data_IF_480011868853
#
_entry.id   IF_480011868853
#
_cell.length_a   1.000
_cell.length_b   1.000
_cell.length_c   1.000
_cell.angle_alpha   90.00
_cell.angle_beta   90.00
_cell.angle_gamma   90.00
#
_symmetry.space_group_name_H-M   'P 1'
#
loop_
_entity.id
_entity.type
_entity.pdbx_description
1 polymer ?
#
# COMPACT_ATOMS: atom_id res chain seq x y z
N UNK A 1 23.35 -9.37 2.56
CA UNK A 1 21.84 -9.19 3.46
C UNK A 1 20.90 -8.78 2.79
N UNK A 2 19.20 -9.82 2.93
CA UNK A 2 18.41 -9.22 2.37
C UNK A 2 17.98 -7.83 2.81
N UNK A 3 17.39 -6.63 2.40
CA UNK A 3 17.28 -5.57 3.13
C UNK A 3 15.60 -5.53 3.45
N UNK A 4 15.30 -5.98 4.71
CA UNK A 4 14.71 -6.08 5.15
C UNK A 4 13.58 -4.56 5.26
N UNK A 5 12.36 -4.73 5.06
CA UNK A 5 11.61 -3.85 5.21
C UNK A 5 11.79 -3.01 6.75
N UNK A 6 11.73 -3.13 8.02
CA UNK A 6 12.03 -2.55 9.29
C UNK A 6 13.58 -1.85 8.95
N UNK A 7 14.26 -2.36 8.21
CA UNK A 7 15.55 -1.79 7.81
C UNK A 7 15.46 -0.62 7.00
N UNK A 8 14.71 -0.94 5.97
CA UNK A 8 14.46 0.18 4.84
C UNK A 8 13.57 1.69 5.58
N UNK A 9 12.61 0.80 6.27
CA UNK A 9 11.89 1.92 7.17
C UNK A 9 12.73 2.79 7.89
N UNK A 10 13.51 2.63 8.42
CA UNK A 10 14.72 3.07 9.56
C UNK A 10 15.70 4.11 8.47
N UNK A 11 15.85 4.28 7.33
CA UNK A 11 16.62 4.64 6.34
C UNK A 11 15.97 5.57 5.78
N UNK A 12 14.50 5.21 5.94
CA UNK A 12 13.74 6.23 4.91
C UNK A 12 13.40 7.35 6.16
N UNK A 13 13.87 7.56 6.96
CA UNK A 13 13.58 8.35 8.25
C UNK A 13 13.46 10.15 7.87
N UNK A 14 13.79 10.55 6.82
CA UNK A 14 13.45 11.56 6.32
C UNK A 14 11.77 11.87 6.10
N UNK A 15 10.59 10.86 5.56
CA UNK A 15 9.63 10.73 5.45
C UNK A 15 8.72 11.12 6.67
N UNK A 16 9.81 11.12 8.22
CA UNK A 16 9.12 11.33 8.99
C UNK A 16 9.08 12.59 10.07
N UNK A 17 9.45 13.45 8.76
CA UNK A 17 9.72 15.26 9.45
C UNK A 17 8.42 15.55 9.13
N UNK A 18 7.92 16.23 10.28
CA UNK A 18 6.14 17.41 10.29
C UNK A 18 5.77 18.21 9.24
N UNK A 19 7.38 18.87 8.88
CA UNK A 19 7.05 19.45 7.66
C UNK A 19 7.04 19.43 6.37
N UNK A 20 7.20 17.98 6.14
CA UNK A 20 6.83 17.61 5.08
C UNK A 20 5.38 17.13 5.04
N UNK A 21 4.66 17.54 3.67
CA UNK A 21 3.37 17.33 3.95
C UNK A 21 2.27 15.65 4.17
N UNK A 22 1.56 15.77 4.76
CA UNK A 22 1.02 14.29 4.85
C UNK A 22 0.58 13.66 3.96
N UNK A 23 -0.02 14.17 3.25
CA UNK A 23 -0.53 13.19 1.77
C UNK A 23 0.76 12.65 0.99
N UNK A 24 2.40 13.39 1.26
CA UNK A 24 3.60 13.09 0.14
C UNK A 24 3.79 12.21 1.05
N UNK A 25 3.91 12.14 2.63
CA UNK A 25 4.58 11.34 3.51
C UNK A 25 3.87 9.48 3.02
N UNK A 26 2.67 10.00 3.38
CA UNK A 26 1.05 8.84 3.03
C UNK A 26 2.32 8.01 1.70
N UNK A 27 1.59 8.78 0.31
CA UNK A 27 1.97 7.81 -0.86
C UNK A 27 3.40 7.71 -0.88
N UNK A 28 4.45 8.54 -0.99
CA UNK A 28 5.40 7.81 -0.85
C UNK A 28 5.99 6.61 -0.03
N UNK A 29 5.35 6.77 1.81
CA UNK A 29 5.49 5.25 2.06
C UNK A 29 4.64 4.36 1.37
N UNK A 30 3.29 4.13 0.68
CA UNK A 30 2.77 3.15 -0.19
C UNK A 30 3.98 2.60 -1.19
N UNK A 31 4.26 3.80 -2.10
CA UNK A 31 5.21 3.63 -3.24
C UNK A 31 6.64 2.79 -2.59
N UNK A 32 7.23 3.39 -2.28
CA UNK A 32 8.18 2.59 -0.97
C UNK A 32 8.08 0.83 -0.70
N UNK A 33 7.02 0.59 -0.17
CA UNK A 33 6.41 -0.34 0.27
C UNK A 33 6.00 -1.48 -0.76
N UNK A 34 5.20 -0.95 -2.14
CA UNK A 34 5.14 -1.24 -3.14
C UNK A 34 6.56 -1.97 -3.85
N UNK A 35 7.27 -1.08 -4.08
CA UNK A 35 8.64 -1.20 -4.87
C UNK A 35 9.27 -1.90 -3.83
N UNK A 36 9.63 -2.41 -2.79
CA UNK A 36 10.17 -3.65 -1.90
C UNK A 36 9.77 -4.53 -2.32
N UNK A 37 8.05 -4.81 -1.99
CA UNK A 37 8.05 -5.96 -2.37
C UNK A 37 8.80 -6.27 -3.80
N UNK A 38 8.68 -5.74 -4.81
CA UNK A 38 9.04 -6.18 -6.22
C UNK A 38 10.95 -6.53 -6.39
N UNK A 39 11.29 -5.83 -5.12
CA UNK A 39 12.87 -6.31 -4.85
C UNK A 39 13.93 -4.95 -4.79
N UNK A 40 13.04 -3.60 -5.52
CA UNK A 40 13.16 -2.58 -5.20
C UNK A 40 13.20 -1.84 -4.21
N UNK A 41 14.77 -1.16 -4.02
CA UNK A 41 14.54 -0.27 -2.83
C UNK A 41 14.79 0.70 -2.35
N UNK A 42 13.89 1.84 -2.12
CA UNK A 42 14.33 3.41 -2.57
C UNK A 42 14.40 4.06 -1.34
N UNK A 43 15.79 4.78 -1.31
CA UNK A 43 15.75 6.24 -0.17
C UNK A 43 15.30 7.40 -0.42
N UNK A 44 15.15 8.16 0.61
CA UNK A 44 14.35 8.91 -0.01
C UNK A 44 15.85 9.91 1.13
N UNK A 45 16.60 10.75 -0.27
CA UNK A 45 17.63 10.88 0.38
C UNK A 45 17.14 12.57 0.69
N UNK A 46 16.48 13.33 0.36
CA UNK A 46 15.69 15.36 0.58
C UNK A 46 14.31 14.49 0.98
N UNK A 47 13.94 15.37 1.44
CA UNK A 47 12.61 16.02 1.73
C UNK A 47 12.22 16.82 2.36
N UNK A 48 11.65 17.79 3.10
CA UNK A 48 11.81 19.37 3.69
C UNK A 48 13.56 19.91 3.77
N UNK A 49 13.02 20.94 3.35
CA UNK A 49 14.10 21.77 3.45
C UNK A 49 13.84 23.48 3.56
N UNK A 50 14.67 23.57 4.75
CA UNK A 50 14.20 24.99 5.29
C UNK A 50 14.48 26.07 3.94
N UNK A 51 14.22 27.25 4.13
CA UNK A 51 14.54 28.89 3.33
C UNK A 51 16.39 28.73 3.46
N UNK A 52 16.69 28.85 4.76
CA UNK A 52 17.94 29.20 4.89
C UNK A 52 18.88 27.96 4.57
N UNK A 53 18.59 26.75 4.57
CA UNK A 53 19.53 25.52 3.83
C UNK A 53 19.30 25.40 2.54
N UNK A 54 17.60 25.91 1.73
CA UNK A 54 17.77 26.23 0.46
C UNK A 54 19.01 27.02 -0.18
N UNK A 55 18.82 28.48 0.34
CA UNK A 55 19.78 29.55 0.49
C UNK A 55 21.19 28.97 0.29
N UNK A 56 21.56 28.19 1.43
CA UNK A 56 22.89 27.22 1.31
C UNK A 56 23.37 26.60 0.30
N UNK A 57 22.01 26.10 -0.19
CA UNK A 57 22.49 24.87 -1.49
C UNK A 57 22.57 25.73 -2.32
N UNK A 58 22.21 27.07 -2.83
CA UNK A 58 21.92 27.44 -4.01
C UNK A 58 24.07 28.39 -3.59
N UNK A 59 24.17 28.60 -2.87
CA UNK A 59 25.08 29.37 -2.80
C UNK A 59 26.70 28.40 -2.94
N UNK A 60 26.49 27.25 -3.38
CA UNK A 60 27.67 25.93 -3.50
C UNK A 60 27.19 26.69 -5.05
N UNK A 61 28.57 26.73 -5.34
CA UNK A 61 29.05 26.77 -7.32
C UNK A 61 28.55 28.31 -7.22
N UNK A 62 28.85 29.09 -6.34
CA UNK A 62 27.90 30.48 -6.60
C UNK A 62 29.30 31.39 -5.78
N UNK A 63 28.80 31.61 -5.03
CA UNK A 63 29.44 32.34 -3.29
C UNK A 63 30.35 30.95 -2.58
N UNK A 64 30.21 30.12 -2.41
CA UNK A 64 30.93 29.01 -1.97
C UNK A 64 31.06 27.67 -2.53
N UNK A 65 32.70 27.03 -2.86
CA UNK A 65 32.81 26.18 -3.43
C UNK A 65 31.79 25.01 -3.48
N UNK A 66 32.35 24.31 -4.74
CA UNK A 66 31.84 22.93 -4.93
C UNK A 66 30.76 23.18 -6.43
N UNK A 67 30.27 22.42 -7.08
CA UNK A 67 29.19 22.54 -7.46
C UNK A 67 27.76 22.53 -7.82
N UNK A 68 27.39 23.43 -9.24
CA UNK A 68 25.92 23.93 -8.80
C UNK A 68 25.35 22.61 -8.60
N UNK A 69 24.58 22.06 -7.85
CA UNK A 69 23.16 21.70 -7.70
C UNK A 69 21.74 21.62 -7.33
N UNK A 70 21.57 23.21 -7.33
CA UNK A 70 19.79 23.55 -7.53
C UNK A 70 20.49 25.37 -8.18
N UNK A 71 19.18 25.20 -9.19
CA UNK A 71 18.84 26.90 -9.57
C UNK A 71 17.65 27.77 -8.76
N UNK A 72 17.07 27.08 -7.84
CA UNK A 72 16.13 27.83 -6.77
C UNK A 72 16.68 28.59 -5.65
N UNK A 73 16.43 29.63 -5.47
CA UNK A 73 16.89 30.17 -3.91
C UNK A 73 15.94 29.74 -3.21
N UNK A 74 15.89 30.06 -1.67
CA UNK A 74 15.28 30.07 -0.68
C UNK A 74 13.60 30.24 -1.20
N UNK A 75 12.80 29.40 -0.74
CA UNK A 75 11.28 29.71 -1.02
C UNK A 75 10.78 29.58 -2.66
N UNK A 76 11.57 28.96 -4.02
CA UNK A 76 11.35 28.81 -4.92
C UNK A 76 11.52 27.00 -5.24
N UNK A 77 11.59 26.72 -4.21
CA UNK A 77 11.83 25.14 -4.24
C UNK A 77 10.77 24.54 -3.21
N UNK A 78 9.97 23.48 -4.05
CA UNK A 78 9.02 22.59 -3.53
C UNK A 78 9.38 22.02 -1.94
N UNK A 79 10.64 21.43 -2.05
CA UNK A 79 11.20 21.28 -0.53
C UNK A 79 11.15 21.96 0.67
N UNK A 80 11.03 23.16 0.29
CA UNK A 80 10.57 24.44 1.18
C UNK A 80 9.68 24.44 1.89
N UNK A 81 8.34 23.98 1.02
CA UNK A 81 6.81 24.23 1.42
C UNK A 81 6.83 22.33 2.09
N UNK A 82 7.61 21.29 2.01
CA UNK A 82 7.19 20.19 2.14
C UNK A 82 6.43 18.96 1.15
N UNK A 83 6.70 19.86 0.15
CA UNK A 83 6.07 19.54 -1.41
C UNK A 83 6.72 18.05 -2.42
N UNK A 84 8.09 18.09 -2.04
CA UNK A 84 8.88 17.20 -2.78
C UNK A 84 9.69 16.58 -2.09
N UNK A 85 10.15 14.99 -2.47
CA UNK A 85 11.33 14.50 -2.12
C UNK A 85 12.18 14.28 -3.12
N UNK A 86 13.24 13.69 -2.86
CA UNK A 86 14.33 13.57 -3.81
C UNK A 86 14.89 11.99 -3.34
N UNK A 87 14.74 11.38 -4.43
CA UNK A 87 15.30 9.83 -3.83
C UNK A 87 16.72 9.29 -4.47
N UNK A 88 16.77 7.88 -4.15
CA UNK A 88 18.04 7.08 -4.90
C UNK A 88 17.69 5.87 -4.54
N UNK A 89 18.77 4.63 -5.24
CA UNK A 89 17.97 3.55 -5.28
C UNK A 89 19.27 2.87 -4.63
N UNK A 90 19.10 1.63 -3.33
CA UNK A 90 19.92 1.41 -3.07
C UNK A 90 20.23 -0.51 -3.85
N UNK A 91 21.41 -0.74 -3.78
CA UNK A 91 21.48 -1.75 -4.26
C UNK A 91 20.90 -3.64 -3.70
N UNK A 92 21.25 -4.25 -4.19
CA UNK A 92 20.43 -5.79 -3.91
C UNK A 92 20.30 -6.33 -2.83
N UNK A 93 22.11 -6.06 -2.61
CA UNK A 93 22.27 -6.42 -0.96
C UNK A 93 22.45 -5.33 0.17
N UNK A 94 21.93 -3.98 -0.17
CA UNK A 94 22.00 -3.06 0.85
C UNK A 94 23.08 -2.25 0.87
N UNK A 95 24.21 -2.52 0.60
CA UNK A 95 25.85 -1.98 1.13
C UNK A 95 25.90 -0.18 0.48
N UNK A 96 25.04 -0.25 -1.24
CA UNK A 96 25.76 1.16 -1.60
C UNK A 96 24.70 1.45 -2.15
N UNK A 97 24.26 2.89 -2.77
CA UNK A 97 23.24 3.43 -3.45
C UNK A 97 23.62 3.55 -5.10
N UNK A 98 22.75 3.87 -6.18
CA UNK A 98 23.23 4.18 -7.15
C UNK A 98 21.87 5.13 -7.61
N UNK A 99 22.74 5.89 -8.73
CA UNK A 99 21.86 7.31 -9.55
C UNK A 99 21.38 6.92 -11.10
N UNK A 100 21.76 5.66 -11.06
CA UNK A 100 21.34 5.45 -12.31
C UNK A 100 20.10 5.41 -13.19
N UNK A 101 20.11 6.23 -13.94
CA UNK A 101 18.33 6.63 -13.96
C UNK A 101 18.14 5.99 -15.41
N UNK A 102 19.06 5.27 -15.68
CA UNK A 102 18.67 4.94 -17.24
C UNK A 102 17.96 3.12 -16.78
N UNK A 103 18.32 3.08 -15.54
CA UNK A 103 18.19 1.26 -15.23
C UNK A 103 16.15 0.67 -15.19
N UNK A 104 16.23 -0.21 -15.53
CA UNK A 104 14.32 -0.57 -15.75
C UNK A 104 14.13 0.27 -14.11
N UNK A 105 14.77 -0.30 -12.77
CA UNK A 105 14.14 0.02 -11.67
C UNK A 105 14.37 1.46 -11.82
N UNK A 106 14.79 2.32 -11.95
CA UNK A 106 14.44 3.57 -11.93
C UNK A 106 13.23 4.18 -12.64
N UNK A 107 13.06 3.25 -13.52
CA UNK A 107 12.12 3.81 -14.43
C UNK A 107 10.69 3.05 -14.47
N UNK A 108 10.85 1.83 -13.27
CA UNK A 108 9.83 1.54 -12.49
C UNK A 108 8.85 2.29 -11.13
N UNK A 109 10.41 2.50 -10.53
CA UNK A 109 9.81 3.81 -9.40
C UNK A 109 9.52 4.92 -10.26
N UNK A 110 9.70 5.65 -11.29
CA UNK A 110 8.90 6.98 -12.00
C UNK A 110 7.40 6.23 -12.42
N UNK A 111 7.36 5.11 -12.86
CA UNK A 111 5.98 5.01 -12.77
C UNK A 111 4.85 4.42 -11.92
N UNK A 112 5.52 4.28 -10.90
CA UNK A 112 4.66 3.72 -9.60
C UNK A 112 4.37 4.88 -9.09
N UNK A 113 5.32 6.31 -8.52
CA UNK A 113 5.46 7.31 -8.33
C UNK A 113 4.22 8.45 -8.81
N UNK A 114 4.39 8.13 -10.45
CA UNK A 114 3.49 9.20 -10.93
C UNK A 114 2.14 8.38 -10.79
N UNK A 115 1.73 7.42 -10.69
CA UNK A 115 0.35 6.62 -10.16
C UNK A 115 0.04 7.05 -9.52
N UNK A 116 0.43 7.58 -8.01
CA UNK A 116 0.51 8.08 -6.71
C UNK A 116 0.33 9.73 -7.04
N UNK A 117 -0.01 9.99 -8.48
CA UNK A 117 -0.29 11.62 -8.79
C UNK A 117 1.64 12.64 -8.03
N UNK A 118 2.37 11.82 -8.31
CA UNK A 118 3.67 12.89 -8.10
C UNK A 118 4.17 13.20 -9.61
N UNK A 119 4.53 14.40 -9.77
CA UNK A 119 5.19 15.05 -11.17
C UNK A 119 6.73 14.38 -10.34
N UNK A 120 7.23 14.20 -11.85
CA UNK A 120 8.85 13.81 -12.05
C UNK A 120 9.45 14.68 -12.28
N UNK A 121 10.72 15.04 -11.78
CA UNK A 121 11.48 16.06 -12.29
C UNK A 121 12.53 15.79 -13.80
N UNK A 122 12.65 14.66 -13.68
CA UNK A 122 13.24 14.54 -15.16
C UNK A 122 11.78 14.40 -16.58
N UNK A 123 10.63 14.54 -16.26
CA UNK A 123 9.98 15.50 -17.24
C UNK A 123 10.04 17.09 -17.34
N UNK A 124 10.59 17.15 -16.52
CA UNK A 124 10.93 19.16 -16.80
C UNK A 124 11.88 19.15 -18.20
N UNK A 125 11.15 20.53 -18.60
CA UNK A 125 11.73 21.28 -20.13
C UNK A 125 13.19 21.39 -20.07
N UNK A 126 13.54 21.90 -18.95
CA UNK A 126 14.85 22.32 -18.95
C UNK A 126 15.49 21.92 -17.69
N UNK A 127 16.94 21.61 -17.32
CA UNK A 127 17.30 21.56 -15.86
C UNK A 127 16.42 20.00 -15.46
N UNK A 128 16.77 18.88 -16.30
CA UNK A 128 16.03 17.52 -15.77
C UNK A 128 16.65 17.44 -14.00
N UNK A 129 15.89 17.17 -13.46
CA UNK A 129 16.13 16.64 -11.99
C UNK A 129 15.51 15.28 -11.91
N UNK A 130 16.37 14.12 -12.15
CA UNK A 130 15.57 12.92 -12.35
C UNK A 130 15.85 11.89 -11.39
N UNK A 131 16.42 12.72 -9.53
CA UNK A 131 16.08 12.08 -8.33
C UNK A 131 14.82 12.84 -8.13
N UNK A 132 14.05 13.58 -8.49
CA UNK A 132 13.39 14.46 -7.98
C UNK A 132 11.53 14.13 -8.48
N UNK A 133 10.28 13.98 -7.35
CA UNK A 133 9.19 13.84 -7.03
C UNK A 133 8.84 15.49 -6.08
N UNK A 134 7.78 15.93 -6.90
CA UNK A 134 7.08 16.80 -6.47
C UNK A 134 5.35 16.70 -6.76
N UNK A 135 4.63 17.06 -5.33
CA UNK A 135 3.35 17.01 -5.17
C UNK A 135 2.35 18.71 -5.38
N UNK A 136 2.85 19.28 -6.36
CA UNK A 136 2.47 21.25 -6.04
C UNK A 136 1.20 20.83 -5.85
N UNK A 137 -0.02 20.45 -5.71
CA UNK A 137 -1.23 20.34 -5.53
C UNK A 137 -1.92 21.63 -6.36
N UNK A 138 -1.49 21.51 -7.67
CA UNK A 138 -2.30 23.04 -7.88
C UNK A 138 -1.11 24.59 -7.55
N UNK A 139 -0.58 24.63 -6.69
CA UNK A 139 0.52 25.83 -6.44
C UNK A 139 1.37 26.00 -7.24
N UNK A 140 2.11 27.07 -7.44
CA UNK A 140 3.13 27.65 -7.96
C UNK A 140 4.01 28.08 -6.47
N UNK A 141 5.38 28.20 -6.49
CA UNK A 141 6.22 28.55 -5.61
C UNK A 141 5.80 29.99 -4.97
N UNK A 142 5.74 30.54 -6.12
CA UNK A 142 5.08 32.10 -5.55
C UNK A 142 3.57 32.13 -5.30
N UNK A 143 2.75 31.28 -5.11
CA UNK A 143 1.71 31.23 -4.42
C UNK A 143 2.52 30.65 -3.06
N UNK A 144 2.66 29.79 -3.08
CA UNK A 144 3.21 29.42 -1.70
C UNK A 144 4.55 30.12 -0.69
N UNK A 145 5.13 31.05 -1.53
CA UNK A 145 5.09 32.47 -0.91
C UNK A 145 4.67 33.19 -0.03
N UNK A 146 3.92 33.51 -0.70
CA UNK A 146 2.65 34.33 -0.42
C UNK A 146 2.02 34.10 0.03
N UNK A 147 2.30 32.53 1.45
CA UNK A 147 1.18 31.69 2.31
C UNK A 147 -0.28 31.11 1.56
N UNK A 148 -0.23 30.98 0.55
CA UNK A 148 -1.05 29.92 -0.28
C UNK A 148 -0.82 29.31 -0.16
N UNK A 149 -1.31 27.88 -0.18
CA UNK A 149 -0.67 26.09 -0.01
C UNK A 149 -2.40 24.98 0.41
N UNK A 150 -1.38 24.23 -0.41
CA UNK A 150 -2.58 23.06 0.18
C UNK A 150 -2.98 22.78 1.30
N UNK A 151 -4.21 22.14 1.76
CA UNK A 151 -5.08 21.83 3.05
C UNK A 151 -3.68 21.33 3.99
N UNK A 152 -3.41 21.10 4.91
CA UNK A 152 -2.41 19.59 5.32
C UNK A 152 -3.69 19.28 6.17
N UNK A 153 -4.26 17.77 6.09
CA UNK A 153 -5.26 17.10 7.03
C UNK A 153 -4.26 16.48 7.90
N UNK A 154 -5.31 16.62 8.77
CA UNK A 154 -4.20 15.82 10.31
C UNK A 154 -4.12 14.59 10.44
N UNK A 155 -4.20 14.24 9.38
CA UNK A 155 -4.03 12.58 9.19
C UNK A 155 -2.81 11.99 9.74
N UNK A 156 -2.69 10.89 10.50
CA UNK A 156 -1.74 9.73 10.86
C UNK A 156 -1.55 9.55 9.79
N UNK A 157 -0.15 9.53 9.47
CA UNK A 157 0.85 8.69 8.52
C UNK A 157 1.07 7.72 8.66
N UNK A 158 0.36 6.82 8.20
CA UNK A 158 0.52 4.97 8.14
C UNK A 158 1.10 4.53 7.76
N UNK A 159 2.88 3.92 8.39
CA UNK A 159 3.83 3.18 7.35
C UNK A 159 3.33 1.60 7.84
N UNK A 160 3.42 1.46 6.03
CA UNK A 160 2.90 -0.19 5.15
C UNK A 160 3.79 -1.16 6.16
N UNK A 161 3.16 -2.07 6.96
CA UNK A 161 3.76 -3.19 6.90
C UNK A 161 4.05 -4.74 6.26
N UNK A 162 5.06 -5.13 6.37
CA UNK A 162 4.77 -6.14 5.34
C UNK A 162 3.80 -7.29 5.92
N UNK A 163 3.51 -8.22 5.40
CA UNK A 163 3.01 -9.29 5.76
C UNK A 163 3.92 -10.31 6.45
N UNK A 164 4.05 -10.02 8.20
CA UNK A 164 5.05 -11.14 8.76
C UNK A 164 5.04 -12.04 7.97
N UNK A 165 6.00 -12.51 7.61
CA UNK A 165 6.61 -14.67 7.61
C UNK A 165 5.89 -14.88 8.77
N UNK A 166 4.92 -15.00 8.35
CA UNK A 166 3.79 -15.67 9.84
C UNK A 166 4.40 -17.16 9.57
N UNK A 167 5.26 -17.70 10.64
CA UNK A 167 4.90 -18.95 11.13
C UNK A 167 3.33 -19.72 11.25
N UNK A 168 3.45 -20.22 11.04
CA UNK A 168 1.70 -21.10 10.99
C UNK A 168 0.82 -20.84 12.29
N UNK A 169 1.50 -20.83 12.75
CA UNK A 169 1.09 -20.04 13.93
C UNK A 169 0.36 -18.14 14.45
N UNK A 170 0.48 -17.16 13.54
CA UNK A 170 0.16 -15.87 13.61
C UNK A 170 -0.72 -15.42 12.14
N UNK A 171 -1.39 -16.53 11.68
CA UNK A 171 -2.73 -15.93 10.86
C UNK A 171 -4.08 -15.76 11.62
N UNK A 172 -3.97 -15.10 12.21
CA UNK A 172 -5.32 -14.56 13.12
C UNK A 172 -5.35 -13.37 13.90
N UNK A 173 -5.96 -12.25 12.91
CA UNK A 173 -6.93 -11.37 13.33
C UNK A 173 -8.00 -11.10 12.85
N UNK A 174 -8.22 -11.92 11.11
CA UNK A 174 -9.50 -12.11 11.31
C UNK A 174 -10.67 -12.75 12.15
N UNK A 175 -11.15 -12.88 12.98
CA UNK A 175 -12.09 -13.37 13.90
C UNK A 175 -12.66 -14.70 12.46
N UNK A 176 -12.10 -15.87 13.20
CA UNK A 176 -12.33 -17.42 12.16
C UNK A 176 -13.90 -17.61 13.00
N UNK A 177 -14.27 -17.84 12.33
CA UNK A 177 -15.53 -19.41 12.58
C UNK A 177 -15.47 -20.74 12.33
N UNK A 178 -15.94 -21.38 13.59
CA UNK A 178 -16.04 -22.84 13.08
C UNK A 178 -17.03 -23.38 12.16
N UNK A 179 -17.12 -24.09 10.92
CA UNK A 179 -17.96 -24.33 9.79
C UNK A 179 -18.74 -25.98 10.28
N UNK A 180 -20.10 -25.46 10.78
CA UNK A 180 -20.58 -26.95 10.88
C UNK A 180 -21.89 -26.96 9.43
N UNK A 181 -21.38 -28.11 9.15
CA UNK A 181 -22.49 -28.50 8.08
C UNK A 181 -22.96 -29.59 8.04
N UNK A 182 -24.22 -29.88 8.08
CA UNK A 182 -25.43 -31.04 8.36
C UNK A 182 -24.94 -31.72 9.70
N UNK A 183 -24.26 -31.21 10.44
CA UNK A 183 -23.99 -31.96 11.96
C UNK A 183 -22.32 -32.13 11.54
N UNK A 184 -21.83 -32.18 10.58
CA UNK A 184 -20.48 -32.42 10.35
C UNK A 184 -19.63 -30.82 10.28
N UNK A 185 -18.75 -31.44 11.28
CA UNK A 185 -17.73 -29.80 11.56
C UNK A 185 -16.81 -29.84 10.61
N UNK A 186 -16.51 -28.82 9.72
CA UNK A 186 -15.79 -28.49 8.63
C UNK A 186 -13.83 -28.64 8.93
N UNK A 187 -12.71 -29.46 8.43
CA UNK A 187 -11.59 -28.81 8.68
C UNK A 187 -10.76 -27.45 8.28
N UNK A 188 -12.48 -26.23 7.21
CA UNK A 188 -11.71 -25.52 6.72
C UNK A 188 -12.72 -24.53 7.84
N UNK A 189 -11.89 -23.48 7.50
CA UNK A 189 -12.49 -22.13 8.26
C UNK A 189 -13.17 -21.28 8.05
N UNK A 190 -14.07 -20.84 8.48
CA UNK A 190 -15.29 -19.26 8.18
C UNK A 190 -13.92 -18.11 8.66
N UNK A 191 -14.14 -16.77 7.79
CA UNK A 191 -13.47 -15.54 8.72
C UNK A 191 -14.33 -14.88 8.44
N UNK A 192 -14.49 -13.48 9.56
CA UNK A 192 -15.20 -12.65 10.02
C UNK A 192 -14.45 -11.69 9.58
N UNK A 193 -15.68 -10.67 8.81
CA UNK A 193 -15.14 -9.59 8.25
C UNK A 193 -16.25 -8.41 8.57
N UNK A 194 -16.13 -7.28 9.20
CA UNK A 194 -17.23 -6.49 9.29
C UNK A 194 -18.62 -6.69 10.08
N UNK A 195 -17.83 -8.15 11.13
CA UNK A 195 -18.96 -8.36 12.04
C UNK A 195 -20.11 -9.51 11.18
N UNK A 196 -19.72 -10.06 9.62
CA UNK A 196 -20.20 -10.68 8.84
C UNK A 196 -19.55 -11.87 8.97
N UNK A 197 -19.96 -13.05 8.76
CA UNK A 197 -19.12 -14.67 8.28
C UNK A 197 -19.01 -14.97 7.35
N UNK A 198 -17.90 -15.23 6.70
CA UNK A 198 -17.66 -15.59 5.23
C UNK A 198 -17.11 -17.20 5.05
N UNK A 199 -18.04 -18.01 4.37
CA UNK A 199 -17.11 -19.26 4.21
C UNK A 199 -16.61 -19.86 3.25
N UNK A 200 -15.57 -20.54 2.76
CA UNK A 200 -14.84 -21.01 2.02
C UNK A 200 -15.84 -21.73 0.96
N UNK A 201 -15.86 -21.39 -0.27
CA UNK A 201 -17.22 -21.73 -1.07
C UNK A 201 -16.96 -23.51 -1.61
N UNK A 202 -15.62 -23.60 -1.78
CA UNK A 202 -14.65 -24.64 -2.76
C UNK A 202 -15.60 -26.00 -0.82
N UNK A 203 -15.01 -25.71 0.07
CA UNK A 203 -15.31 -26.46 1.59
C UNK A 203 -16.63 -26.74 1.53
N UNK A 204 -17.95 -25.48 1.79
CA UNK A 204 -19.39 -25.67 1.81
C UNK A 204 -19.74 -26.53 0.62
N UNK A 205 -19.06 -25.88 -1.02
CA UNK A 205 -19.41 -27.17 -2.13
C UNK A 205 -19.58 -28.75 -1.86
N UNK A 206 -18.01 -29.09 -1.21
CA UNK A 206 -17.20 -30.54 -1.10
C UNK A 206 -18.56 -31.32 0.15
N UNK A 207 -18.89 -30.44 1.43
CA UNK A 207 -19.62 -30.58 2.56
C UNK A 207 -21.38 -31.21 1.90
N UNK A 208 -21.50 -30.07 0.99
CA UNK A 208 -22.62 -30.20 0.72
C UNK A 208 -23.25 -31.42 -1.07
N UNK A 209 -22.00 -31.31 -1.19
CA UNK A 209 -22.03 -32.52 -2.61
C UNK A 209 -22.69 -31.97 -3.95
N UNK A 210 -22.32 -30.61 -3.72
CA UNK A 210 -22.53 -29.51 -4.65
C UNK A 210 -21.27 -29.15 -5.60
N UNK A 211 -21.63 -29.12 -6.55
CA UNK A 211 -20.50 -28.52 -7.44
C UNK A 211 -19.97 -27.28 -7.60
N UNK A 212 -18.93 -27.22 -7.21
CA UNK A 212 -18.33 -25.46 -7.67
C UNK A 212 -17.65 -25.14 -8.65
N UNK A 213 -17.46 -24.12 -8.84
CA UNK A 213 -17.36 -23.34 -10.39
C UNK A 213 -16.71 -21.89 -9.67
N UNK A 214 -16.00 -21.23 -11.05
CA UNK A 214 -15.65 -19.74 -10.49
C UNK A 214 -15.72 -19.32 -11.64
N UNK A 215 -16.13 -18.34 -12.19
CA UNK A 215 -16.51 -17.35 -13.90
C UNK A 215 -16.11 -15.94 -13.11
N UNK A 216 -15.80 -15.34 -14.46
CA UNK A 216 -15.68 -13.67 -13.97
C UNK A 216 -15.14 -13.08 -12.45
N UNK A 217 -14.59 -14.01 -11.63
CA UNK A 217 -14.31 -13.20 -10.44
C UNK A 217 -15.34 -13.19 -9.51
N UNK A 218 -16.45 -14.47 -10.09
CA UNK A 218 -17.37 -14.77 -8.82
C UNK A 218 -17.44 -16.05 -8.50
N UNK A 219 -17.64 -16.89 -7.68
CA UNK A 219 -17.96 -18.64 -7.48
C UNK A 219 -19.15 -19.30 -7.72
N UNK A 220 -19.28 -20.12 -8.35
CA UNK A 220 -20.42 -20.95 -8.59
C UNK A 220 -20.22 -21.74 -7.14
N UNK A 221 -21.77 -21.82 -6.80
CA UNK A 221 -22.29 -23.17 -6.38
C UNK A 221 -23.32 -23.61 -6.84
N UNK A 222 -23.39 -24.90 -7.10
CA UNK A 222 -24.36 -25.23 -8.17
C UNK A 222 -25.15 -24.59 -9.19
N UNK A 223 -26.35 -24.21 -9.26
CA UNK A 223 -26.45 -23.14 -10.36
C UNK A 223 -26.47 -21.62 -9.79
N UNK A 224 -26.33 -21.67 -8.69
CA UNK A 224 -26.12 -19.82 -8.36
C UNK A 224 -24.91 -19.07 -8.50
N UNK A 225 -24.99 -18.05 -8.92
CA UNK A 225 -23.67 -17.21 -8.87
C UNK A 225 -23.60 -16.44 -7.01
N UNK A 226 -22.30 -16.44 -7.07
CA UNK A 226 -22.05 -15.94 -5.34
C UNK A 226 -21.95 -14.12 -5.43
N UNK A 227 -22.31 -13.38 -5.46
CA UNK A 227 -22.04 -11.91 -5.65
C UNK A 227 -21.25 -11.46 -4.65
N UNK A 228 -20.88 -11.85 -3.34
CA UNK A 228 -19.95 -11.38 -2.20
C UNK A 228 -18.78 -12.50 -2.16
N UNK A 229 -18.35 -12.66 -3.12
CA UNK A 229 -16.95 -13.69 -3.56
C UNK A 229 -16.01 -12.78 -3.27
N UNK A 230 -15.34 -12.90 -2.14
CA UNK A 230 -13.39 -12.65 -1.99
C UNK A 230 -12.51 -13.73 -1.97
N UNK A 231 -11.57 -13.16 -2.73
CA UNK A 231 -10.41 -14.09 -3.08
C UNK A 231 -9.37 -13.71 -2.21
N UNK A 232 -8.75 -14.81 -1.25
CA UNK A 232 -7.73 -14.99 -0.27
C UNK A 232 -7.42 -16.27 -0.18
N UNK A 233 -5.85 -15.68 -1.30
CA UNK A 233 -5.16 -16.93 -1.67
C UNK A 233 -5.73 -17.71 -2.99
N UNK A 234 -5.64 -18.48 -2.71
CA UNK A 234 -6.42 -19.08 -3.92
C UNK A 234 -7.93 -19.48 -3.76
N UNK A 235 -7.96 -19.32 -2.27
CA UNK A 235 -9.65 -19.69 -2.16
C UNK A 235 -10.86 -18.91 -2.13
N UNK A 236 -11.41 -18.94 -3.03
CA UNK A 236 -12.89 -17.78 -2.66
C UNK A 236 -13.58 -18.22 -1.59
N UNK A 237 -14.09 -17.19 -0.74
CA UNK A 237 -14.79 -17.20 0.34
C UNK A 237 -16.22 -16.13 -0.16
N UNK A 238 -17.34 -16.53 0.27
CA UNK A 238 -18.77 -15.65 0.23
C UNK A 238 -19.87 -15.77 1.61
N UNK A 239 -20.11 -15.12 1.52
CA UNK A 239 -21.14 -14.38 2.46
C UNK A 239 -21.86 -15.50 3.41
N UNK A 240 -21.84 -16.21 4.11
CA UNK A 240 -22.76 -16.91 4.70
C UNK A 240 -24.09 -17.30 4.22
N UNK A 241 -25.14 -16.35 4.58
CA UNK A 241 -26.12 -15.85 4.68
C UNK A 241 -26.75 -16.41 3.12
N UNK A 242 -25.79 -16.15 1.84
CA UNK A 242 -25.89 -15.82 0.20
C UNK A 242 -25.62 -17.02 0.06
N UNK A 243 -24.47 -18.21 0.67
CA UNK A 243 -24.64 -19.26 0.24
C UNK A 243 -25.58 -20.04 0.74
N UNK A 244 -26.08 -19.65 2.16
CA UNK A 244 -27.29 -21.19 2.97
C UNK A 244 -28.44 -20.93 1.54
N UNK A 245 -28.92 -19.43 1.34
CA UNK A 245 -29.58 -19.00 0.29
C UNK A 245 -29.78 -19.86 -0.99
N UNK A 246 -28.18 -19.86 -1.58
CA UNK A 246 -28.26 -20.35 -2.83
C UNK A 246 -28.12 -21.93 -2.89
N UNK A 247 -28.06 -22.73 -1.61
CA UNK A 247 -28.55 -23.81 -1.37
C UNK A 247 -30.03 -24.61 -0.55
N UNK A 248 -30.49 -23.29 -0.10
CA UNK A 248 -31.53 -23.53 0.03
C UNK A 248 -31.41 -24.24 1.89
N UNK A 249 -30.38 -23.53 2.47
CA UNK A 249 -30.15 -24.30 4.58
C UNK A 249 -30.68 -22.94 4.86
N UNK A 250 -30.75 -23.79 6.33
CA UNK A 250 -31.15 -22.81 7.29
C UNK A 250 -29.28 -22.35 8.03
N UNK A 251 -29.30 -21.08 8.33
CA UNK A 251 -28.48 -20.53 9.18
C UNK A 251 -28.63 -20.42 10.58
N UNK A 252 -27.99 -21.20 11.44
CA UNK A 252 -27.52 -20.51 12.75
C UNK A 252 -26.40 -20.07 13.01
N UNK A 253 -25.93 -18.86 13.83
CA UNK A 253 -24.80 -18.59 14.43
C UNK A 253 -25.05 -18.42 16.21
N UNK A 254 -23.66 -19.02 16.87
CA UNK A 254 -23.39 -19.35 17.97
C UNK A 254 -22.13 -18.40 18.16
N UNK A 255 -22.71 -16.85 18.61
CA UNK A 255 -21.42 -15.98 19.15
C UNK A 255 -20.68 -16.21 20.73
N UNK A 256 -21.00 -17.33 21.16
CA UNK A 256 -20.05 -17.97 22.45
C UNK A 256 -18.62 -18.71 21.71
N UNK A 257 -19.31 -19.55 20.92
CA UNK A 257 -18.37 -20.24 20.05
C UNK A 257 -17.44 -19.94 19.22
N UNK A 258 -18.37 -18.92 18.34
CA UNK A 258 -18.04 -18.35 16.70
C UNK A 258 -18.32 -19.52 15.88
N UNK A 259 -19.51 -20.18 15.83
CA UNK A 259 -19.66 -21.39 14.92
C UNK A 259 -20.72 -21.41 14.07
N UNK A 260 -20.41 -21.17 12.85
CA UNK A 260 -21.80 -21.00 11.88
C UNK A 260 -22.51 -22.46 11.61
N UNK A 261 -23.12 -22.96 11.97
CA UNK A 261 -24.12 -23.95 11.27
C UNK A 261 -25.30 -23.91 10.31
N UNK A 262 -25.07 -24.62 9.10
CA UNK A 262 -25.80 -24.72 7.93
C UNK A 262 -26.61 -26.11 7.91
N UNK A 263 -27.60 -26.04 8.07
CA UNK A 263 -28.51 -27.61 8.23
C UNK A 263 -29.52 -27.20 7.13
N UNK A 264 -29.52 -28.40 6.25
CA UNK A 264 -30.57 -28.93 5.46
C UNK A 264 -31.92 -28.34 5.87
N UNK A 265 -32.58 -26.86 5.53
CA UNK A 265 -34.29 -27.11 5.61
C UNK A 265 -34.85 -28.63 5.63
N UNK A 266 -35.74 -28.56 6.11
CA UNK A 266 -36.59 -30.09 5.75
C UNK A 266 -37.64 -29.10 4.67
N UNK A 267 -37.77 -30.07 3.73
CA UNK A 267 -38.61 -29.81 2.64
C UNK A 267 -39.95 -30.54 3.22
#
# INVERSE_FOLDING_TARGET
>A
MAVTWDWLVKKNFRLNDANLHPAVRQKAWDVIFELWQQGIYVLITQGYRSIAEQNDLYAQGRTKPGKIVTNARGGQSYHNYGLAIDFVLYTKDGKDVTWDDSSAEWKQVVRVFKSKEFAWGGDFRTFKDTPHFEMTFGYTYSQLQNGKGPVRPATVVVIPEPAKAVSSAVLNQESTCTIIVNGAKLDARGIMRDNLSYLPVRAVGNATGVTVGFENGKALLGKGVLQTTILIGDSGYAHTREIADVLGYKVDWDGKTQTVTLTKGAR
#
